data_IF_969600263084
#
_entry.id   IF_969600263084
#
_cell.length_a   1.000
_cell.length_b   1.000
_cell.length_c   1.000
_cell.angle_alpha   90.00
_cell.angle_beta   90.00
_cell.angle_gamma   90.00
#
_symmetry.space_group_name_H-M   'P 1'
#
loop_
_entity.id
_entity.type
_entity.pdbx_description
1 polymer ?
#
# COMPACT_ATOMS: atom_id res chain seq x y z
N UNK A 1 -16.46 -16.61 -12.38
CA UNK A 1 -15.19 -16.39 -13.40
C UNK A 1 -13.86 -17.01 -12.76
N UNK A 2 -13.24 -16.79 -11.46
CA UNK A 2 -12.26 -17.74 -10.85
C UNK A 2 -12.67 -18.62 -10.93
N UNK A 3 -13.31 -19.60 -10.25
CA UNK A 3 -13.54 -20.76 -10.18
C UNK A 3 -13.71 -22.14 -11.84
N UNK A 4 -13.91 -21.56 -12.38
CA UNK A 4 -14.09 -21.72 -14.08
C UNK A 4 -12.43 -21.75 -14.83
N UNK A 5 -11.83 -20.93 -14.29
CA UNK A 5 -10.58 -20.67 -14.33
C UNK A 5 -9.14 -21.82 -14.16
N UNK A 6 -8.45 -22.13 -15.06
CA UNK A 6 -6.97 -22.76 -14.85
C UNK A 6 -5.77 -21.92 -14.40
N UNK A 7 -6.28 -20.25 -14.66
CA UNK A 7 -5.02 -19.23 -14.39
C UNK A 7 -4.38 -19.28 -13.27
N UNK A 8 -2.76 -18.91 -13.25
CA UNK A 8 -2.34 -19.07 -11.80
C UNK A 8 -2.68 -17.79 -11.03
N UNK A 9 -2.76 -17.96 -9.62
CA UNK A 9 -3.25 -16.66 -8.58
C UNK A 9 -1.70 -16.11 -7.78
N UNK A 10 -1.41 -15.17 -8.30
CA UNK A 10 -0.38 -14.65 -7.66
C UNK A 10 -0.70 -13.80 -6.80
N UNK A 11 -0.59 -13.65 -5.07
CA UNK A 11 -0.80 -12.68 -4.28
C UNK A 11 -0.13 -12.06 -3.68
N UNK A 12 0.35 -11.00 -4.13
CA UNK A 12 1.27 -9.92 -3.73
C UNK A 12 1.09 -8.99 -2.38
N UNK A 13 1.52 -9.46 -1.54
CA UNK A 13 0.65 -9.29 -0.09
C UNK A 13 1.99 -8.05 0.21
N UNK A 14 2.18 -7.01 -0.18
CA UNK A 14 3.07 -5.88 -0.04
C UNK A 14 3.10 -5.46 1.29
N UNK A 15 1.63 -5.12 2.28
CA UNK A 15 1.30 -4.73 3.07
C UNK A 15 1.66 -5.64 4.26
N UNK A 16 1.45 -6.46 3.93
CA UNK A 16 2.15 -7.39 5.39
C UNK A 16 1.00 -7.38 6.61
N UNK A 17 2.29 -7.01 7.60
CA UNK A 17 2.10 -6.92 9.14
C UNK A 17 1.95 -5.64 9.40
N UNK A 18 1.88 -4.73 8.45
CA UNK A 18 1.22 -3.26 8.33
C UNK A 18 -0.55 -3.40 8.59
N UNK A 19 -1.09 -4.04 7.66
CA UNK A 19 -2.43 -4.60 7.03
C UNK A 19 -3.44 -4.50 8.38
N UNK A 20 -4.44 -3.60 8.60
CA UNK A 20 -5.49 -3.63 9.28
C UNK A 20 -6.45 -4.70 9.94
N UNK A 21 -6.49 -4.71 8.68
CA UNK A 21 -7.59 -6.48 8.18
C UNK A 21 -6.76 -7.85 8.10
N UNK A 22 -7.06 -9.02 8.80
CA UNK A 22 -6.73 -10.16 8.46
C UNK A 22 -6.32 -10.25 6.95
N UNK A 23 -5.40 -10.97 6.75
CA UNK A 23 -4.75 -11.55 5.35
C UNK A 23 -6.31 -12.02 4.83
N UNK A 24 -6.48 -11.90 4.16
CA UNK A 24 -7.24 -13.09 3.35
C UNK A 24 -6.62 -13.50 1.77
N UNK A 25 -6.47 -14.87 1.84
CA UNK A 25 -5.67 -16.00 0.65
C UNK A 25 -6.96 -16.35 0.14
N UNK A 26 -6.27 -16.26 -0.99
CA UNK A 26 -7.28 -17.37 -2.19
C UNK A 26 -7.42 -18.34 -2.38
N UNK A 27 -5.63 -18.95 -1.98
CA UNK A 27 -5.33 -20.01 -1.54
C UNK A 27 -5.98 -21.14 -0.60
N UNK A 28 -6.86 -20.77 0.30
CA UNK A 28 -7.99 -21.25 0.84
C UNK A 28 -8.48 -21.99 0.18
N UNK A 29 -8.99 -21.17 -0.69
CA UNK A 29 -10.11 -21.46 -2.04
C UNK A 29 -9.38 -22.73 -3.04
N UNK A 30 -8.75 -22.42 -3.63
CA UNK A 30 -7.78 -22.61 -4.73
C UNK A 30 -6.42 -22.92 -4.67
N UNK A 31 -5.70 -23.80 -3.85
CA UNK A 31 -4.40 -24.11 -3.09
C UNK A 31 -3.64 -24.65 -4.19
N UNK A 32 -4.25 -25.22 -5.67
CA UNK A 32 -3.39 -26.31 -6.41
C UNK A 32 -2.86 -25.06 -7.12
N UNK A 33 -3.27 -23.60 -7.28
CA UNK A 33 -2.74 -22.70 -8.23
C UNK A 33 -2.74 -21.42 -7.49
N UNK A 34 -2.44 -21.35 -6.18
CA UNK A 34 -2.33 -20.22 -5.67
C UNK A 34 -0.61 -20.05 -5.41
N UNK A 35 -0.13 -18.72 -5.93
CA UNK A 35 1.63 -18.49 -5.07
C UNK A 35 0.81 -16.97 -4.09
N UNK A 36 1.05 -17.00 -2.36
CA UNK A 36 1.50 -16.27 -1.83
C UNK A 36 2.84 -15.76 -1.52
N UNK A 37 2.69 -14.13 -1.77
CA UNK A 37 4.14 -13.45 -2.03
C UNK A 37 3.86 -12.76 -0.65
N UNK A 38 4.61 -12.96 0.86
CA UNK A 38 4.71 -12.15 1.66
C UNK A 38 5.82 -11.54 1.49
N UNK A 39 5.70 -9.87 1.60
CA UNK A 39 6.69 -9.44 1.81
C UNK A 39 7.21 -8.46 2.86
N UNK A 40 8.23 -8.16 3.13
CA UNK A 40 8.48 -7.74 4.90
C UNK A 40 9.19 -6.21 4.16
N UNK A 41 9.77 -6.06 3.52
CA UNK A 41 10.03 -4.72 2.82
C UNK A 41 9.36 -3.47 3.20
N UNK A 42 7.98 -3.32 3.86
CA UNK A 42 6.86 -2.38 4.51
C UNK A 42 6.94 -2.57 5.57
N UNK A 43 6.82 -3.62 6.54
CA UNK A 43 6.88 -3.72 8.09
C UNK A 43 8.36 -3.52 8.77
N UNK A 44 9.46 -4.39 7.97
CA UNK A 44 10.52 -4.88 8.88
C UNK A 44 11.88 -3.79 8.28
N UNK A 45 11.59 -3.30 7.33
CA UNK A 45 12.56 -2.18 6.32
C UNK A 45 12.91 -2.79 4.77
N UNK A 46 12.75 -1.58 4.48
CA UNK A 46 12.69 -1.54 2.58
C UNK A 46 14.22 -1.71 2.45
N UNK A 47 15.25 -2.05 2.89
CA UNK A 47 16.83 -2.57 2.77
C UNK A 47 16.66 -4.18 2.86
N UNK A 48 15.63 -4.92 3.62
CA UNK A 48 15.90 -6.20 3.79
C UNK A 48 15.40 -7.13 2.32
N UNK A 49 15.07 -6.78 1.50
CA UNK A 49 14.38 -7.12 -0.25
C UNK A 49 13.97 -8.36 -0.07
N UNK A 50 13.64 -8.75 1.07
CA UNK A 50 13.28 -10.50 1.25
C UNK A 50 11.55 -10.70 1.55
N UNK A 51 11.23 -11.13 0.86
CA UNK A 51 9.92 -12.07 0.92
C UNK A 51 10.14 -13.74 1.10
N UNK A 52 8.67 -14.17 1.80
CA UNK A 52 8.28 -15.25 1.57
C UNK A 52 7.33 -15.82 0.64
N UNK A 53 7.52 -16.73 -0.51
CA UNK A 53 6.82 -17.16 -1.28
C UNK A 53 6.35 -18.59 -0.47
N UNK A 54 4.73 -19.07 -0.47
CA UNK A 54 3.79 -19.60 -0.24
C UNK A 54 2.86 -20.13 -1.03
N UNK A 55 2.71 -21.73 -1.54
CA UNK A 55 1.98 -22.31 -2.49
C UNK A 55 2.25 -24.04 -2.19
N UNK A 56 1.90 -24.24 -3.26
CA UNK A 56 1.93 -26.30 -3.23
C UNK A 56 3.77 -26.41 -3.64
N UNK A 57 4.42 -27.66 -3.24
CA UNK A 57 5.86 -28.01 -3.54
C UNK A 57 5.56 -27.91 -5.22
N UNK A 58 4.68 -28.01 -5.80
CA UNK A 58 5.08 -28.01 -7.45
C UNK A 58 5.49 -26.63 -7.91
N UNK A 59 4.22 -26.08 -7.42
CA UNK A 59 4.67 -24.01 -7.97
C UNK A 59 5.51 -23.64 -7.15
N UNK A 60 5.79 -23.99 -6.01
CA UNK A 60 7.06 -23.11 -5.35
C UNK A 60 8.77 -24.36 -6.26
N UNK A 61 8.63 -25.46 -6.47
CA UNK A 61 9.64 -25.80 -7.44
C UNK A 61 9.96 -25.41 -8.78
N UNK A 62 8.41 -25.09 -9.37
CA UNK A 62 8.52 -24.40 -10.71
C UNK A 62 9.32 -22.68 -10.79
N UNK A 63 8.58 -22.22 -9.43
CA UNK A 63 9.22 -21.04 -9.17
C UNK A 63 10.57 -21.18 -9.11
N UNK A 64 11.54 -21.90 -8.02
CA UNK A 64 12.97 -22.24 -7.91
C UNK A 64 13.94 -22.62 -9.13
N UNK A 65 12.82 -23.37 -9.81
CA UNK A 65 13.13 -23.70 -11.61
C UNK A 65 13.85 -22.79 -11.83
N UNK A 66 12.84 -21.10 -12.33
CA UNK A 66 13.04 -19.88 -12.98
C UNK A 66 13.92 -19.15 -12.37
N UNK A 67 14.00 -19.31 -11.02
CA UNK A 67 14.79 -18.13 -10.52
C UNK A 67 16.92 -19.06 -10.72
N UNK A 68 16.71 -20.26 -10.85
CA UNK A 68 18.23 -20.70 -10.86
C UNK A 68 18.80 -20.67 -12.36
N UNK A 69 17.45 -19.78 -13.20
CA UNK A 69 18.45 -18.78 -14.67
C UNK A 69 19.24 -17.56 -13.94
N UNK A 70 18.77 -17.26 -12.70
CA UNK A 70 19.20 -15.76 -12.55
C UNK A 70 20.04 -16.12 -11.17
N UNK A 71 18.98 -14.79 -10.32
CA UNK A 71 19.45 -14.87 -8.81
C UNK A 71 19.06 -16.45 -8.29
N UNK A 72 19.69 -17.16 -7.96
CA UNK A 72 19.63 -18.21 -7.42
C UNK A 72 19.27 -18.29 -6.21
N UNK A 73 20.01 -17.77 -4.86
CA UNK A 73 19.93 -17.43 -3.28
C UNK A 73 19.19 -16.25 -3.61
N UNK A 74 18.94 -15.84 -1.79
CA UNK A 74 18.90 -14.71 -0.91
C UNK A 74 19.89 -14.86 -0.27
N UNK A 75 20.39 -13.63 0.10
CA UNK A 75 21.16 -13.96 1.55
C UNK A 75 21.03 -14.00 2.71
N UNK A 76 21.91 -15.31 3.42
CA UNK A 76 21.22 -15.53 4.62
C UNK A 76 21.49 -14.60 5.66
N UNK A 77 22.30 -13.46 5.76
CA UNK A 77 22.70 -12.64 6.58
C UNK A 77 21.08 -12.19 6.55
N UNK A 78 20.46 -11.53 5.60
CA UNK A 78 19.03 -11.12 5.58
C UNK A 78 17.74 -11.95 5.96
N UNK A 79 17.90 -13.31 5.74
CA UNK A 79 16.93 -14.37 6.17
C UNK A 79 17.02 -14.16 7.89
N UNK A 80 18.26 -14.45 8.19
CA UNK A 80 18.39 -14.54 10.18
C UNK A 80 18.05 -13.20 10.99
N UNK A 81 18.16 -12.45 9.71
CA UNK A 81 18.05 -11.15 10.65
C UNK A 81 16.43 -10.65 10.49
N UNK A 82 15.92 -10.96 9.40
CA UNK A 82 14.26 -11.11 9.54
C UNK A 82 14.03 -12.19 10.24
N UNK A 83 14.62 -13.69 10.27
CA UNK A 83 14.17 -14.67 11.44
C UNK A 83 14.09 -14.22 12.92
N UNK A 84 15.25 -13.64 13.04
CA UNK A 84 15.51 -12.91 14.59
C UNK A 84 14.66 -11.67 14.84
N UNK A 85 13.89 -11.04 13.84
CA UNK A 85 12.99 -9.91 13.86
C UNK A 85 11.54 -10.38 13.78
N UNK A 86 11.12 -11.54 13.48
CA UNK A 86 10.06 -11.96 13.82
C UNK A 86 9.60 -12.50 15.02
N UNK A 87 10.95 -13.04 15.54
CA UNK A 87 10.61 -13.04 17.26
C UNK A 87 11.09 -12.44 18.13
N UNK A 88 11.11 -11.25 17.88
CA UNK A 88 11.80 -9.93 18.58
C UNK A 88 10.49 -9.42 19.49
N UNK A 89 10.39 -9.52 20.80
CA UNK A 89 9.55 -8.40 21.15
C UNK A 89 9.06 -7.38 20.76
N UNK A 90 10.35 -6.66 21.52
CA UNK A 90 10.68 -4.91 20.67
C UNK A 90 10.25 -4.61 19.35
N UNK A 91 10.35 -5.33 18.70
CA UNK A 91 10.04 -4.96 17.16
C UNK A 91 8.82 -5.43 16.76
N UNK A 92 8.24 -6.49 17.34
CA UNK A 92 6.86 -6.91 17.12
C UNK A 92 5.82 -5.72 17.53
N UNK A 93 6.65 -5.06 18.99
CA UNK A 93 5.67 -4.25 19.32
C UNK A 93 6.01 -2.96 18.13
N UNK A 94 7.05 -2.29 17.89
CA UNK A 94 6.86 -1.27 16.74
C UNK A 94 6.07 -1.52 15.62
N UNK A 95 6.31 -2.91 14.98
CA UNK A 95 5.08 -2.79 14.31
C UNK A 95 3.69 -2.31 14.56
N UNK A 96 3.36 -3.14 15.65
CA UNK A 96 2.24 -2.34 16.50
C UNK A 96 1.78 -1.37 16.00
N UNK A 97 2.86 -0.21 16.74
CA UNK A 97 2.63 0.82 16.94
C UNK A 97 3.04 1.56 15.58
N UNK A 98 3.90 1.15 14.76
CA UNK A 98 3.75 1.91 13.26
C UNK A 98 1.94 1.49 12.66
N UNK A 99 1.71 0.19 12.80
CA UNK A 99 0.36 0.01 11.96
C UNK A 99 -0.59 0.65 12.97
N UNK A 100 -0.73 1.12 13.72
CA UNK A 100 -2.05 2.06 14.31
C UNK A 100 -1.28 3.41 14.04
N UNK A 101 -0.61 3.82 13.89
CA UNK A 101 0.41 5.18 13.34
C UNK A 101 -0.14 5.68 12.03
N UNK A 102 -0.20 4.43 11.54
CA UNK A 102 -0.41 4.89 9.56
C UNK A 102 -2.16 4.59 9.41
N UNK A 103 -2.80 3.84 10.62
CA UNK A 103 -4.34 3.92 11.06
C UNK A 103 -4.72 5.27 11.21
N UNK A 104 -4.01 6.13 11.68
CA UNK A 104 -4.53 7.36 12.41
C UNK A 104 -4.08 8.23 11.34
N UNK A 105 -2.95 8.07 11.20
CA UNK A 105 -2.76 9.41 9.95
C UNK A 105 -4.03 9.00 8.46
N UNK A 106 -4.25 7.94 8.28
CA UNK A 106 -5.19 7.54 7.63
C UNK A 106 -6.31 8.45 7.80
N UNK A 107 -7.14 7.68 8.61
CA UNK A 107 -8.45 8.39 9.27
C UNK A 107 -8.34 9.97 9.56
N UNK A 108 -7.53 10.47 9.89
CA UNK A 108 -7.25 11.87 9.93
C UNK A 108 -7.22 12.92 8.66
N UNK A 109 -6.67 12.14 7.39
CA UNK A 109 -6.75 12.65 6.37
C UNK A 109 -8.15 12.36 5.98
N UNK A 110 -8.83 11.07 5.76
CA UNK A 110 -9.47 11.09 5.09
C UNK A 110 -10.91 12.13 5.65
N UNK A 111 -10.82 12.22 7.20
CA UNK A 111 -12.23 13.18 7.85
C UNK A 111 -11.67 14.63 7.78
N UNK A 112 -10.96 15.24 7.50
CA UNK A 112 -9.99 16.26 6.63
C UNK A 112 -10.40 16.22 5.44
N UNK A 113 -10.35 15.63 4.46
CA UNK A 113 -10.95 15.50 3.36
C UNK A 113 -12.47 15.64 2.91
N UNK A 114 -13.11 14.78 4.04
CA UNK A 114 -14.70 14.90 3.92
C UNK A 114 -15.54 16.15 4.61
N UNK A 115 -14.73 16.92 5.87
CA UNK A 115 -14.90 17.96 6.13
C UNK A 115 -14.91 18.88 5.01
N UNK A 116 -14.26 18.64 3.68
CA UNK A 116 -14.10 19.86 2.63
C UNK A 116 -15.11 19.29 1.32
N UNK A 117 -15.89 18.55 1.50
CA UNK A 117 -16.50 17.73 0.68
C UNK A 117 -16.22 16.51 -0.22
N UNK A 118 -14.93 16.35 0.16
CA UNK A 118 -13.81 14.91 -0.61
C UNK A 118 -14.30 13.61 0.10
N UNK A 119 -15.25 12.72 0.11
CA UNK A 119 -15.50 11.39 0.95
C UNK A 119 -14.95 10.45 0.19
N UNK A 120 -14.02 9.41 1.12
CA UNK A 120 -13.14 8.54 0.14
C UNK A 120 -13.89 7.49 1.15
N UNK A 121 -14.23 6.05 0.23
CA UNK A 121 -13.78 5.30 1.24
C UNK A 121 -12.64 4.66 1.83
N UNK A 122 -12.71 3.75 3.10
CA UNK A 122 -11.44 3.88 4.05
C UNK A 122 -11.50 2.43 3.86
N UNK A 123 -10.23 2.36 2.86
CA UNK A 123 -9.65 1.45 2.29
C UNK A 123 -8.17 0.80 3.07
N UNK A 124 -7.60 0.03 2.94
CA UNK A 124 -6.33 -0.42 3.61
C UNK A 124 -5.05 0.09 3.32
N UNK A 125 -3.89 -0.05 3.55
CA UNK A 125 -2.10 0.11 3.40
C UNK A 125 -2.38 1.94 3.35
N UNK A 126 -0.89 1.79 3.17
CA UNK A 126 0.02 3.25 3.00
C UNK A 126 -0.41 4.50 1.92
N UNK A 127 -1.80 4.42 1.50
CA UNK A 127 -1.65 5.55 0.34
C UNK A 127 -3.25 5.39 0.39
N UNK A 128 -4.09 6.67 0.04
CA UNK A 128 -5.12 7.15 -0.67
C UNK A 128 -5.33 7.23 -2.02
N UNK A 129 -6.46 6.74 -2.77
CA UNK A 129 -6.12 6.82 -3.62
C UNK A 129 -7.40 8.26 -3.82
N UNK A 130 -7.04 9.45 -5.02
CA UNK A 130 -7.92 10.39 -4.93
C UNK A 130 -8.15 10.28 -6.49
N UNK A 131 -9.20 10.37 -6.51
CA UNK A 131 -9.90 10.76 -8.37
C UNK A 131 -9.38 12.21 -8.44
N UNK A 132 -9.30 12.38 -10.02
CA UNK A 132 -9.40 13.85 -10.16
C UNK A 132 -9.71 13.95 -11.48
N UNK A 133 -9.77 14.52 -12.73
CA UNK A 133 -10.04 15.49 -13.30
C UNK A 133 -9.10 14.98 -14.46
N UNK A 134 -7.98 15.78 -13.62
CA UNK A 134 -6.50 15.50 -14.84
C UNK A 134 -5.51 15.05 -13.65
N UNK A 135 -4.80 14.52 -13.98
CA UNK A 135 -3.50 14.13 -12.77
C UNK A 135 -2.01 15.09 -13.36
N UNK A 136 -2.34 15.25 -14.54
CA UNK A 136 -0.99 16.47 -14.95
C UNK A 136 -1.91 17.99 -13.52
N UNK A 137 -2.88 18.45 -14.03
CA UNK A 137 -3.20 19.55 -13.21
C UNK A 137 -3.08 19.13 -11.21
N UNK A 138 -3.62 18.13 -11.50
CA UNK A 138 -3.45 17.90 -10.01
C UNK A 138 -1.91 17.65 -9.22
N UNK A 139 -0.90 16.98 -10.07
CA UNK A 139 0.59 16.76 -9.58
C UNK A 139 0.87 18.16 -9.59
N UNK A 140 0.77 19.27 -11.12
CA UNK A 140 1.55 20.11 -11.11
C UNK A 140 0.78 20.97 -9.69
N UNK A 141 -0.12 21.13 -9.61
CA UNK A 141 -1.38 22.25 -8.45
C UNK A 141 -0.45 21.74 -7.04
N UNK A 142 -0.08 20.69 -6.76
CA UNK A 142 0.38 20.07 -5.83
C UNK A 142 1.74 20.51 -5.76
N UNK A 143 2.69 19.99 -6.54
CA UNK A 143 3.95 20.85 -6.52
C UNK A 143 4.29 21.81 -6.40
N UNK A 144 3.48 22.87 -6.50
CA UNK A 144 3.51 24.18 -6.05
C UNK A 144 3.62 24.42 -4.84
N UNK A 145 2.44 23.48 -4.05
CA UNK A 145 2.89 23.85 -2.66
C UNK A 145 3.69 23.05 -2.27
N UNK A 146 4.76 22.59 -2.95
CA UNK A 146 5.12 21.75 -2.14
C UNK A 146 5.29 20.37 -1.50
N UNK A 147 3.51 19.94 -1.95
CA UNK A 147 3.63 18.40 -1.83
C UNK A 147 3.63 17.62 -3.05
N UNK A 148 4.15 16.19 -2.81
CA UNK A 148 4.54 15.34 -4.18
C UNK A 148 3.59 14.45 -3.97
N UNK A 149 2.89 13.80 -5.18
CA UNK A 149 2.30 12.87 -5.27
C UNK A 149 2.63 12.01 -6.44
N UNK A 150 1.95 10.35 -6.45
CA UNK A 150 2.33 10.22 -7.44
C UNK A 150 1.05 9.73 -8.64
N UNK A 151 1.45 9.71 -10.06
CA UNK A 151 0.34 9.82 -11.09
C UNK A 151 -0.39 8.34 -10.77
N UNK A 152 -1.26 7.82 -11.25
CA UNK A 152 -2.54 6.75 -11.00
C UNK A 152 -2.19 6.18 -12.26
N UNK A 153 -2.10 6.48 -13.55
CA UNK A 153 -1.36 6.09 -14.86
C UNK A 153 -0.40 5.03 -14.36
N UNK A 154 0.58 5.28 -13.16
CA UNK A 154 1.68 3.90 -12.87
C UNK A 154 1.26 3.10 -12.40
N UNK A 155 -0.24 3.13 -11.43
CA UNK A 155 -0.92 2.09 -10.80
C UNK A 155 -2.07 1.69 -11.05
N UNK A 156 -2.15 2.10 -12.52
CA UNK A 156 -4.02 1.56 -13.20
C UNK A 156 -3.58 0.65 -14.00
N UNK A 157 -4.20 -0.68 -14.26
CA UNK A 157 -4.48 -1.07 -15.38
C UNK A 157 -5.75 -0.44 -16.35
N UNK A 158 -6.19 0.25 -15.67
CA UNK A 158 -7.79 0.72 -16.85
C UNK A 158 -7.18 2.38 -16.91
N UNK A 159 -7.84 2.99 -17.74
CA UNK A 159 -7.92 4.60 -17.74
C UNK A 159 -8.37 5.53 -16.91
N UNK A 160 -8.57 5.13 -15.53
CA UNK A 160 -9.26 6.20 -14.73
C UNK A 160 -8.19 7.02 -13.86
N UNK A 161 -8.26 7.87 -13.96
CA UNK A 161 -7.39 9.30 -13.49
C UNK A 161 -7.44 9.39 -11.86
N UNK A 162 -6.49 9.42 -11.73
CA UNK A 162 -6.15 9.39 -9.71
C UNK A 162 -4.78 10.03 -9.64
N UNK A 163 -4.92 10.09 -8.66
CA UNK A 163 -3.39 10.45 -7.98
C UNK A 163 -3.31 9.23 -6.74
N UNK A 164 -2.00 9.25 -6.69
CA UNK A 164 -1.96 8.16 -4.75
C UNK A 164 -1.00 9.43 -4.00
N UNK A 165 -1.59 9.27 -3.05
CA UNK A 165 -1.03 10.46 -1.53
C UNK A 165 -0.82 9.41 -0.55
N UNK A 166 0.46 9.20 -0.28
CA UNK A 166 1.42 8.34 0.60
C UNK A 166 0.72 9.23 1.99
N UNK A 167 0.17 8.26 3.15
CA UNK A 167 -0.05 8.23 4.36
C UNK A 167 1.77 8.49 5.28
N UNK A 168 2.25 7.63 4.78
CA UNK A 168 3.31 7.18 5.96
C UNK A 168 4.56 8.33 6.54
N UNK A 169 4.67 9.57 5.89
CA UNK A 169 4.92 11.13 6.36
C UNK A 169 3.95 11.93 6.37
N UNK A 170 2.65 11.96 6.38
CA UNK A 170 1.59 12.69 6.77
C UNK A 170 2.10 13.68 7.92
N UNK A 171 2.34 15.16 7.51
CA UNK A 171 2.85 15.82 8.99
C UNK A 171 0.80 16.10 9.37
N UNK A 172 0.81 15.77 10.95
CA UNK A 172 -0.47 16.18 11.60
C UNK A 172 -0.74 17.92 11.78
N UNK A 173 0.70 18.62 12.01
CA UNK A 173 0.07 20.06 11.54
C UNK A 173 0.29 20.43 10.39
N UNK A 174 0.44 20.27 9.53
CA UNK A 174 -0.18 20.09 8.12
C UNK A 174 -1.02 19.85 7.38
N UNK A 175 -2.15 19.41 7.88
CA UNK A 175 -2.77 17.98 7.41
C UNK A 175 -4.00 18.81 6.97
N UNK A 176 -4.59 19.81 7.86
CA UNK A 176 -5.65 20.97 6.71
C UNK A 176 -5.00 21.42 5.87
N UNK A 177 -3.93 22.09 5.62
CA UNK A 177 -3.81 22.74 4.60
C UNK A 177 -3.43 21.94 3.40
N UNK A 178 -2.85 20.50 3.52
CA UNK A 178 -2.66 19.47 2.51
C UNK A 178 -4.05 19.01 2.20
N UNK A 179 -5.43 18.60 3.24
CA UNK A 179 -6.23 18.60 2.50
C UNK A 179 -6.86 19.71 1.18
N UNK A 180 -6.95 20.40 1.61
CA UNK A 180 -6.94 21.94 1.36
C UNK A 180 -6.24 22.02 -0.15
N UNK A 181 -5.51 22.04 -0.07
CA UNK A 181 -4.53 21.59 -1.89
C UNK A 181 -4.91 20.30 -1.87
N UNK A 182 -5.55 19.55 -1.83
CA UNK A 182 -5.87 17.82 -2.57
C UNK A 182 -7.28 17.94 -2.98
N UNK A 183 -8.27 19.18 -2.04
CA UNK A 183 -9.13 19.34 -2.92
C UNK A 183 -9.09 20.23 -4.15
N UNK A 184 -8.46 21.29 -4.10
CA UNK A 184 -7.97 22.33 -5.15
C UNK A 184 -7.37 21.20 -6.00
N UNK A 185 -6.50 20.43 -5.94
CA UNK A 185 -5.89 19.30 -6.89
C UNK A 185 -6.80 18.60 -7.82
N UNK A 186 -8.15 18.14 -7.04
CA UNK A 186 -9.21 17.41 -7.28
C UNK A 186 -9.83 18.15 -8.19
N UNK A 187 -9.92 19.41 -8.24
CA UNK A 187 -10.83 20.19 -9.37
C UNK A 187 -12.49 20.78 -8.38
N UNK A 188 -12.36 20.38 -7.05
CA UNK A 188 -13.55 21.11 -6.72
C UNK A 188 -13.15 22.66 -5.60
N UNK A 189 -14.24 23.14 -5.72
CA UNK A 189 -13.90 24.55 -5.05
C UNK A 189 -13.88 24.00 -3.51
N UNK A 190 -13.08 24.79 -2.57
CA UNK A 190 -13.39 24.84 -1.60
C UNK A 190 -14.76 25.39 -1.11
N UNK A 191 -15.67 24.32 -0.24
CA UNK A 191 -16.92 24.58 0.35
C UNK A 191 -16.47 25.68 1.79
N UNK A 192 -16.50 26.95 1.48
CA UNK A 192 -16.43 27.58 2.28
C UNK A 192 -17.54 27.54 3.71
N UNK A 193 -17.31 26.94 4.71
CA UNK A 193 -19.00 26.52 6.12
C UNK A 193 -18.62 28.21 5.97
N UNK A 194 -20.52 29.30 6.18
CA UNK A 194 -20.32 30.10 6.02
C UNK A 194 -20.44 30.04 7.69
N UNK A 195 -19.81 29.66 8.37
CA UNK A 195 -19.66 29.83 9.89
C UNK A 195 -18.36 31.06 10.29
N UNK A 196 -18.87 32.27 10.33
CA UNK A 196 -18.34 33.05 11.15
C UNK A 196 -19.32 34.22 12.01
#
# INVERSE_FOLDING_TARGET
MLAQSATLIVEDDGIGDLSRWPVWSLGRHYPQRTLHVHSFSKAYGPDLRLAVVSGTAELVKRLQSWRNFGVSWTSRILQDAVAWMLSDAPTQQRIQQAKATYAARRQQLLAALARRGLVQEDRDGLSVMLPVASEQYAMITLAARGITVLPGERCSINSGQFIRVSIARLPADQLDSIADALVIACGRELSISPDL
#
